data_IF_258333699611
#
_entry.id   IF_258333699611
#
_cell.length_a   1.000
_cell.length_b   1.000
_cell.length_c   1.000
_cell.angle_alpha   90.00
_cell.angle_beta   90.00
_cell.angle_gamma   90.00
#
_symmetry.space_group_name_H-M   'P 1'
#
loop_
_entity.id
_entity.type
_entity.pdbx_description
1 polymer ?
#
# COMPACT_ATOMS: atom_id res chain seq x y z
N UNK A 1 -8.14 -13.80 14.15
CA UNK A 1 -7.14 -12.69 14.82
C UNK A 1 -8.89 -11.32 15.44
N UNK A 2 -8.67 -11.11 16.82
CA UNK A 2 -9.36 -10.81 17.00
C UNK A 2 -9.31 -9.26 17.81
N UNK A 3 -9.60 -8.15 17.97
CA UNK A 3 -9.50 -6.79 18.46
C UNK A 3 -9.32 -6.47 19.59
N UNK A 4 -8.72 -5.91 20.40
CA UNK A 4 -8.89 -5.61 21.80
C UNK A 4 -9.85 -4.64 21.94
N UNK A 5 -10.41 -4.30 22.83
CA UNK A 5 -11.68 -3.08 23.19
C UNK A 5 -11.08 -1.45 22.60
N UNK A 6 -9.93 -1.45 22.22
CA UNK A 6 -9.45 -0.03 21.78
C UNK A 6 -9.18 0.02 20.29
N UNK A 7 -10.02 -1.19 19.62
CA UNK A 7 -9.86 -1.53 18.31
C UNK A 7 -8.12 -2.00 17.70
N UNK A 8 -6.88 -2.05 18.51
CA UNK A 8 -5.94 -2.19 18.44
C UNK A 8 -5.88 -3.95 18.03
N UNK A 9 -5.10 -4.06 16.84
CA UNK A 9 -4.89 -5.60 16.41
C UNK A 9 -3.40 -5.86 16.81
N UNK A 10 -2.79 -7.07 16.81
CA UNK A 10 -1.34 -7.96 16.99
C UNK A 10 -1.41 -8.62 15.73
N UNK A 11 -0.35 -7.32 14.93
CA UNK A 11 0.08 -7.72 13.98
C UNK A 11 1.36 -9.10 14.19
N UNK A 12 1.62 -10.26 13.89
CA UNK A 12 2.32 -11.45 13.78
C UNK A 12 3.78 -10.81 13.32
N UNK A 13 4.58 -11.08 13.93
CA UNK A 13 6.35 -10.44 13.42
C UNK A 13 6.67 -11.27 12.27
N UNK A 14 5.79 -12.45 11.79
CA UNK A 14 6.32 -13.15 10.35
C UNK A 14 5.58 -12.38 9.14
N UNK A 15 4.39 -11.58 9.49
CA UNK A 15 3.56 -11.09 8.93
C UNK A 15 4.22 -9.63 8.93
N UNK A 16 4.64 -8.82 10.04
CA UNK A 16 4.99 -7.93 9.70
C UNK A 16 6.56 -8.03 8.70
N UNK A 17 7.45 -8.93 9.40
CA UNK A 17 8.72 -9.33 8.23
C UNK A 17 8.41 -9.42 6.42
N UNK A 18 7.34 -10.23 6.67
CA UNK A 18 6.74 -10.26 5.15
C UNK A 18 6.16 -8.98 4.69
N UNK A 19 5.56 -8.31 5.09
CA UNK A 19 5.40 -6.43 4.64
C UNK A 19 6.33 -5.45 4.72
N UNK A 20 7.27 -6.31 5.59
CA UNK A 20 8.73 -4.66 5.96
C UNK A 20 7.97 -3.43 6.39
N UNK A 21 7.22 -3.98 7.92
CA UNK A 21 6.91 -2.96 8.54
C UNK A 21 7.83 -3.00 9.67
N UNK A 22 8.38 -1.76 9.63
CA UNK A 22 9.45 -1.26 10.64
C UNK A 22 8.22 -0.34 11.86
N UNK A 23 7.90 0.29 11.15
CA UNK A 23 7.72 1.70 12.24
C UNK A 23 6.10 2.14 11.47
N UNK A 24 6.18 2.70 10.27
CA UNK A 24 4.77 3.91 9.74
C UNK A 24 4.00 2.56 9.20
N UNK A 25 2.66 2.88 8.85
CA UNK A 25 2.10 2.33 7.84
C UNK A 25 0.92 2.50 7.27
N UNK A 26 0.80 2.47 6.44
CA UNK A 26 -0.96 2.98 5.93
C UNK A 26 -1.55 1.67 5.76
N UNK A 27 -2.65 2.14 6.06
CA UNK A 27 -4.06 1.25 6.06
C UNK A 27 -4.77 2.23 4.66
N UNK A 28 -5.68 0.97 3.94
CA UNK A 28 -5.97 1.33 2.69
C UNK A 28 -7.51 0.44 3.04
N UNK A 29 -8.89 0.86 2.52
CA UNK A 29 -10.13 0.29 2.43
C UNK A 29 -10.34 -0.15 1.09
N UNK A 30 -10.36 -1.35 0.94
CA UNK A 30 -10.67 -2.14 -0.42
C UNK A 30 -11.98 -2.89 -0.19
N UNK A 31 -12.92 -2.24 -0.50
CA UNK A 31 -14.42 -3.08 -0.47
C UNK A 31 -14.28 -3.37 1.37
N UNK A 32 -14.57 -4.62 1.39
CA UNK A 32 -14.80 -5.07 2.81
C UNK A 32 -13.42 -5.39 3.48
N UNK A 33 -12.91 -4.97 2.87
CA UNK A 33 -11.15 -5.54 3.60
C UNK A 33 -10.35 -4.40 3.90
N UNK A 34 -9.23 -4.60 4.63
CA UNK A 34 -8.28 -3.63 4.90
C UNK A 34 -7.03 -4.10 4.69
N UNK A 35 -6.29 -3.07 3.80
CA UNK A 35 -4.50 -3.30 3.43
C UNK A 35 -3.74 -2.59 4.73
N UNK A 36 -2.76 -3.09 4.88
CA UNK A 36 -2.01 -2.66 5.55
C UNK A 36 -0.69 -2.82 4.55
N UNK A 37 -0.13 -1.75 4.41
CA UNK A 37 1.52 -1.42 4.01
C UNK A 37 1.94 -0.89 5.13
N UNK A 38 3.86 -0.86 4.64
CA UNK A 38 4.28 -0.01 5.27
C UNK A 38 4.53 0.91 4.32
N UNK A 39 4.65 2.54 5.12
CA UNK A 39 4.36 3.52 4.25
C UNK A 39 5.72 3.68 3.49
N UNK A 40 6.70 3.28 3.64
CA UNK A 40 8.27 3.52 2.65
C UNK A 40 7.91 2.39 0.96
N UNK A 41 6.89 1.34 1.03
CA UNK A 41 6.56 0.98 0.20
C UNK A 41 4.88 1.30 -0.75
N UNK A 42 4.31 1.74 0.01
CA UNK A 42 3.45 2.28 -0.15
C UNK A 42 3.94 3.45 -0.99
N UNK A 43 4.89 4.38 -0.73
CA UNK A 43 4.88 5.93 -1.08
C UNK A 43 5.58 5.54 -2.71
N UNK A 44 6.80 4.41 -2.78
CA UNK A 44 7.12 3.89 -4.02
C UNK A 44 6.26 3.55 -4.83
N UNK A 45 5.29 2.56 -4.12
CA UNK A 45 4.36 2.14 -5.51
C UNK A 45 3.11 3.25 -6.24
N UNK A 46 2.75 4.32 -5.39
CA UNK A 46 2.74 5.50 -5.49
C UNK A 46 3.15 6.46 -6.68
N UNK A 47 4.54 6.59 -6.26
CA UNK A 47 5.06 7.13 -7.63
C UNK A 47 5.36 6.36 -8.37
N UNK A 48 5.76 4.81 -8.77
CA UNK A 48 5.47 4.26 -9.89
C UNK A 48 4.64 3.65 -10.65
N UNK A 49 3.34 4.35 -9.78
CA UNK A 49 1.91 4.52 -10.95
C UNK A 49 1.99 5.34 -11.47
N UNK A 50 2.40 6.29 -10.91
CA UNK A 50 2.24 8.11 -11.35
C UNK A 50 2.93 7.69 -12.66
N UNK A 51 4.26 7.43 -12.16
CA UNK A 51 5.14 7.20 -13.38
C UNK A 51 4.90 6.40 -14.95
N UNK A 52 4.00 5.14 -14.35
CA UNK A 52 2.85 4.24 -15.86
C UNK A 52 2.47 4.90 -16.12
N UNK A 53 1.27 6.04 -15.44
CA UNK A 53 0.28 6.63 -16.31
C UNK A 53 1.07 7.64 -17.02
N UNK A 54 1.98 8.19 -16.79
CA UNK A 54 2.89 9.55 -17.82
C UNK A 54 3.07 8.36 -18.60
N UNK A 55 4.01 7.63 -18.76
CA UNK A 55 4.15 7.05 -20.11
C UNK A 55 2.98 6.61 -21.03
N UNK A 56 1.97 5.61 -20.22
CA UNK A 56 1.11 5.51 -21.17
C UNK A 56 -0.10 6.82 -21.67
N UNK A 57 0.08 7.83 -21.10
CA UNK A 57 -0.26 9.17 -21.99
C UNK A 57 0.66 9.39 -22.63
N UNK A 58 1.99 10.01 -22.73
CA UNK A 58 2.62 9.97 -23.60
C UNK A 58 2.80 9.36 -24.65
N UNK A 59 2.61 8.31 -25.18
CA UNK A 59 2.67 6.87 -25.44
C UNK A 59 1.29 7.18 -26.40
N UNK A 60 -0.15 7.63 -25.88
CA UNK A 60 -1.09 7.79 -26.58
C UNK A 60 -0.99 9.20 -27.43
N UNK A 61 -0.55 10.33 -26.90
CA UNK A 61 -0.24 11.58 -27.91
C UNK A 61 0.13 11.84 -28.80
N UNK A 62 0.81 10.26 -28.99
CA UNK A 62 1.51 10.29 -30.13
C UNK A 62 1.40 9.70 -31.41
N UNK A 63 -0.43 9.34 -31.69
CA UNK A 63 -1.13 8.50 -32.55
C UNK A 63 -1.90 9.63 -33.32
N UNK A 64 -1.53 10.64 -33.54
CA UNK A 64 -2.09 11.83 -35.07
C UNK A 64 -1.04 11.85 -35.56
#
# INVERSE_FOLDING_TARGET
>A
MSCDKQGRVLLAASLRRYAGIDKDVVIIGVGDKAEIWAAAKWQEKDRMADQEMAEEMEDLDLDI
#
